data_IF_146512176869
#
_entry.id   IF_146512176869
#
_cell.length_a   1.000
_cell.length_b   1.000
_cell.length_c   1.000
_cell.angle_alpha   90.00
_cell.angle_beta   90.00
_cell.angle_gamma   90.00
#
_symmetry.space_group_name_H-M   'P 1'
#
loop_
_entity.id
_entity.type
_entity.pdbx_description
1 polymer ?
#
# COMPACT_ATOMS: atom_id res chain seq x y z
N UNK A 1 -13.93 2.13 -12.36
CA UNK A 1 -13.22 2.79 -13.34
C UNK A 1 -11.84 3.03 -12.60
N UNK A 2 -10.97 3.04 -13.62
CA UNK A 2 -9.58 3.22 -13.28
C UNK A 2 -8.90 4.52 -12.42
N UNK A 3 -9.76 5.68 -12.52
CA UNK A 3 -9.96 6.82 -11.92
C UNK A 3 -9.75 6.69 -10.29
N UNK A 4 -10.44 5.77 -9.88
CA UNK A 4 -10.55 5.36 -8.36
C UNK A 4 -9.15 5.20 -7.80
N UNK A 5 -8.29 4.62 -8.61
CA UNK A 5 -7.73 3.78 -8.35
C UNK A 5 -6.43 4.69 -8.23
N UNK A 6 -6.51 5.73 -9.04
CA UNK A 6 -4.94 6.52 -8.94
C UNK A 6 -5.55 7.67 -8.00
N UNK A 7 -4.30 7.81 -6.74
CA UNK A 7 -4.24 8.55 -5.88
C UNK A 7 -4.14 9.89 -5.55
N UNK A 8 -4.21 10.94 -4.80
CA UNK A 8 -3.90 12.35 -4.83
C UNK A 8 -2.96 12.93 -5.21
N UNK A 9 -1.84 11.85 -5.17
CA UNK A 9 -0.11 11.93 -5.46
C UNK A 9 0.07 11.57 -6.86
N UNK A 10 -0.89 10.73 -7.38
CA UNK A 10 -0.63 9.95 -8.68
C UNK A 10 0.47 8.50 -8.57
N UNK A 11 0.14 7.92 -7.27
CA UNK A 11 0.56 6.40 -7.71
C UNK A 11 -0.71 5.58 -7.87
N UNK A 12 -0.89 4.56 -7.98
CA UNK A 12 -1.78 3.88 -8.65
C UNK A 12 -1.98 2.91 -7.57
N UNK A 13 -3.17 2.50 -6.56
CA UNK A 13 -3.25 1.31 -5.59
C UNK A 13 -3.29 0.09 -5.87
N UNK A 14 -3.21 -0.24 -7.18
CA UNK A 14 -2.89 -1.75 -7.42
C UNK A 14 -1.96 -2.12 -7.34
N UNK A 15 -0.30 -1.26 -7.71
CA UNK A 15 0.84 -1.45 -7.16
C UNK A 15 1.66 -1.55 -5.85
N UNK A 16 0.47 -0.59 -5.00
CA UNK A 16 0.75 -0.83 -3.36
C UNK A 16 0.70 -1.79 -2.92
N UNK A 17 1.70 -2.10 -2.10
CA UNK A 17 1.92 -3.35 -0.84
C UNK A 17 0.51 -3.33 -0.08
N UNK A 18 0.19 -2.47 0.71
CA UNK A 18 -1.16 -2.59 1.32
C UNK A 18 -2.85 -2.72 0.38
N UNK A 19 -2.46 -2.61 -0.95
CA UNK A 19 -3.68 -2.90 -1.68
C UNK A 19 -3.30 -3.68 -2.48
N UNK A 20 -2.64 -5.25 -1.64
CA UNK A 20 -2.43 -6.64 -2.76
C UNK A 20 -3.53 -7.17 -2.19
N UNK A 21 -4.66 -7.32 -2.36
CA UNK A 21 -5.53 -8.23 -2.40
C UNK A 21 -5.38 -9.59 -2.00
N UNK A 22 -4.05 -10.23 -3.06
CA UNK A 22 -3.88 -11.84 -3.08
C UNK A 22 -3.15 -11.58 -1.99
N UNK A 23 -2.22 -10.85 -1.63
CA UNK A 23 -1.37 -11.20 -0.97
C UNK A 23 -2.36 -11.43 0.46
N UNK A 24 -3.10 -10.58 1.05
CA UNK A 24 -3.47 -10.48 2.18
C UNK A 24 -4.67 -11.63 2.20
N UNK A 25 -5.09 -12.01 0.74
CA UNK A 25 -6.10 -13.19 1.28
C UNK A 25 -5.48 -14.37 1.81
N UNK A 26 -4.39 -14.74 0.71
CA UNK A 26 -3.20 -15.82 1.69
C UNK A 26 -2.64 -15.67 2.95
N UNK A 27 -2.64 -14.77 3.46
CA UNK A 27 -2.08 -14.14 4.49
C UNK A 27 -3.14 -14.99 5.38
N UNK A 28 -4.49 -14.26 5.11
CA UNK A 28 -5.67 -14.66 5.63
C UNK A 28 -6.23 -16.30 6.06
N UNK A 29 -6.32 -16.78 5.12
CA UNK A 29 -6.07 -18.16 4.43
C UNK A 29 -5.24 -19.06 5.64
N UNK A 30 -3.93 -18.68 5.73
CA UNK A 30 -2.61 -19.23 6.39
C UNK A 30 -2.89 -19.03 7.80
N UNK A 31 -3.25 -18.07 7.89
CA UNK A 31 -3.41 -17.66 9.72
C UNK A 31 -4.69 -18.78 10.25
N UNK A 32 -5.79 -18.79 9.42
CA UNK A 32 -6.75 -19.48 9.65
C UNK A 32 -7.17 -20.65 9.67
N UNK A 33 -6.20 -21.49 8.56
CA UNK A 33 -5.51 -22.98 8.28
C UNK A 33 -4.57 -23.52 9.73
N UNK A 34 -3.86 -22.21 10.12
CA UNK A 34 -2.94 -23.05 11.04
C UNK A 34 -3.59 -22.69 12.41
N UNK A 35 -4.68 -22.23 12.68
CA UNK A 35 -5.65 -22.20 13.73
C UNK A 35 -6.39 -23.63 13.79
N UNK A 36 -7.14 -24.09 12.77
CA UNK A 36 -8.28 -24.96 12.46
C UNK A 36 -7.30 -26.09 12.76
N UNK A 37 -5.75 -26.35 12.37
CA UNK A 37 -5.24 -27.78 12.89
C UNK A 37 -4.57 -27.57 14.36
N UNK A 38 -4.67 -26.60 15.08
CA UNK A 38 -3.88 -26.19 16.22
C UNK A 38 -2.52 -26.46 16.08
N UNK A 39 -1.79 -26.34 15.35
CA UNK A 39 -0.70 -25.68 14.82
C UNK A 39 0.41 -25.16 15.75
N UNK A 40 0.02 -24.72 16.58
CA UNK A 40 0.43 -24.64 17.49
C UNK A 40 0.98 -25.30 18.66
N UNK A 41 -0.01 -26.85 18.98
CA UNK A 41 0.55 -27.39 19.95
C UNK A 41 1.86 -28.58 19.29
N UNK A 42 1.45 -28.72 17.89
CA UNK A 42 2.56 -29.50 16.81
C UNK A 42 3.46 -28.96 17.31
N UNK A 43 4.00 -27.22 16.50
CA UNK A 43 4.93 -26.67 16.66
C UNK A 43 5.82 -26.55 18.72
N UNK A 44 5.30 -26.92 19.41
CA UNK A 44 5.42 -26.88 21.20
C UNK A 44 6.56 -28.48 20.75
N UNK A 45 6.11 -29.13 20.29
CA UNK A 45 6.88 -30.52 20.16
C UNK A 45 7.83 -30.77 18.99
N UNK A 46 7.77 -30.12 18.31
CA UNK A 46 8.54 -29.26 16.85
C UNK A 46 9.79 -28.67 17.38
N UNK A 47 9.44 -27.73 18.24
CA UNK A 47 10.54 -26.41 18.23
C UNK A 47 11.88 -27.72 19.31
N UNK A 48 11.93 -28.82 19.66
CA UNK A 48 13.21 -29.00 20.39
C UNK A 48 13.74 -29.86 18.78
N UNK A 49 13.73 -29.92 17.75
CA UNK A 49 14.24 -30.34 16.54
C UNK A 49 14.47 -29.03 15.15
N UNK A 50 13.58 -28.41 15.59
CA UNK A 50 14.01 -27.29 14.90
C UNK A 50 13.46 -26.01 15.57
N UNK A 51 14.63 -25.26 15.42
CA UNK A 51 14.95 -23.94 16.73
C UNK A 51 14.05 -22.81 16.69
N UNK A 52 13.64 -22.69 14.60
CA UNK A 52 12.69 -21.34 14.37
C UNK A 52 11.34 -21.51 14.75
N UNK A 53 11.17 -22.66 15.34
CA UNK A 53 9.42 -23.08 15.69
C UNK A 53 9.46 -22.59 17.13
N UNK A 54 10.58 -22.05 18.20
CA UNK A 54 9.96 -21.23 19.04
C UNK A 54 9.58 -20.10 18.67
N UNK A 55 9.93 -19.12 17.46
CA UNK A 55 9.71 -17.96 17.18
C UNK A 55 7.82 -17.87 16.86
N UNK A 56 7.15 -19.30 16.72
CA UNK A 56 5.84 -19.45 16.00
C UNK A 56 4.41 -17.84 16.70
N UNK A 57 4.94 -18.20 17.64
CA UNK A 57 3.88 -16.49 18.15
C UNK A 57 4.69 -15.30 17.51
N UNK A 58 5.55 -15.37 17.29
CA UNK A 58 6.39 -14.02 16.68
C UNK A 58 5.84 -14.28 15.45
N UNK A 59 6.00 -15.26 14.46
CA UNK A 59 5.30 -15.58 13.12
C UNK A 59 3.66 -15.22 13.28
N UNK A 60 3.09 -15.90 13.97
CA UNK A 60 1.42 -15.25 14.25
C UNK A 60 1.24 -13.72 14.59
N UNK A 61 2.13 -13.24 15.17
CA UNK A 61 1.68 -11.92 15.43
C UNK A 61 2.11 -10.74 14.33
N UNK A 62 3.28 -11.56 13.25
CA UNK A 62 3.00 -11.22 12.17
C UNK A 62 2.27 -11.18 11.30
N UNK A 63 1.24 -12.30 11.26
CA UNK A 63 0.15 -12.86 9.98
C UNK A 63 -0.75 -11.56 10.80
N UNK A 64 -0.66 -11.07 11.92
CA UNK A 64 -1.77 -10.46 12.93
C UNK A 64 -1.90 -9.02 12.05
N UNK A 65 -0.62 -8.68 12.25
CA UNK A 65 0.09 -7.25 11.58
C UNK A 65 -0.50 -7.24 9.87
N UNK A 66 -0.57 -8.20 9.08
CA UNK A 66 -0.85 -7.65 8.39
C UNK A 66 -1.98 -6.96 7.69
N UNK A 67 -3.48 -7.55 8.56
CA UNK A 67 -4.63 -7.24 8.37
C UNK A 67 -4.46 -5.38 8.65
N UNK A 68 -3.82 -5.14 9.67
CA UNK A 68 -3.40 -3.63 10.10
C UNK A 68 -3.06 -3.32 9.03
N UNK A 69 -2.50 -3.68 8.15
CA UNK A 69 -1.78 -3.13 7.33
C UNK A 69 -2.58 -2.90 5.87
N UNK A 70 -3.72 -4.14 5.53
CA UNK A 70 -4.53 -4.15 4.37
C UNK A 70 -5.51 -2.89 4.32
N UNK A 71 -5.54 -2.59 3.68
CA UNK A 71 -5.99 -1.50 2.63
C UNK A 71 -7.34 -1.69 1.94
N UNK A 72 -8.52 -2.20 2.36
CA UNK A 72 -10.01 -2.38 2.00
C UNK A 72 -10.52 -1.38 1.01
N UNK A 73 -10.18 -0.23 0.73
CA UNK A 73 -10.79 0.94 0.30
C UNK A 73 -9.21 1.44 -0.35
N UNK A 74 -10.05 2.27 -1.88
CA UNK A 74 -8.78 2.93 -2.03
C UNK A 74 -8.66 4.45 -1.47
N UNK A 75 -7.12 5.12 -2.09
CA UNK A 75 -6.98 6.28 -1.25
C UNK A 75 -7.57 7.32 -1.34
N UNK A 76 -8.36 7.29 -2.48
CA UNK A 76 -9.91 8.69 -2.67
C UNK A 76 -10.83 8.37 -1.64
N UNK A 77 -10.76 7.31 -1.40
CA UNK A 77 -12.38 6.77 -0.22
C UNK A 77 -12.21 7.34 1.07
N UNK A 78 -10.71 7.47 1.04
CA UNK A 78 -10.10 7.86 2.80
C UNK A 78 -9.43 6.59 3.27
N UNK A 79 -8.83 6.62 4.46
CA UNK A 79 -7.58 6.20 5.07
C UNK A 79 -8.57 4.92 5.44
N UNK A 80 -8.54 3.34 5.24
CA UNK A 80 -8.93 2.03 5.81
C UNK A 80 -8.19 1.61 5.89
N UNK A 81 -6.92 1.82 5.99
CA UNK A 81 -5.89 0.49 6.85
C UNK A 81 -5.42 1.31 8.26
N UNK A 82 -5.37 0.24 9.25
CA UNK A 82 -4.40 1.26 10.38
C UNK A 82 -3.21 1.85 10.31
N UNK A 83 -2.32 1.01 9.36
CA UNK A 83 -1.08 0.80 9.06
C UNK A 83 -0.43 0.84 7.55
N UNK A 84 -1.37 0.83 6.81
CA UNK A 84 -1.24 0.96 5.08
C UNK A 84 -0.79 2.38 4.48
N UNK A 85 -2.56 2.96 4.52
CA UNK A 85 -2.02 4.34 4.14
C UNK A 85 -2.07 5.06 5.50
N UNK A 86 -1.67 6.31 5.24
CA UNK A 86 -1.26 7.54 6.45
C UNK A 86 -2.75 8.25 6.17
N UNK A 87 -3.44 7.87 7.98
CA UNK A 87 -4.44 8.64 8.08
C UNK A 87 -4.32 9.71 7.87
N UNK A 88 -3.51 11.00 8.48
CA UNK A 88 -3.33 12.19 8.10
C UNK A 88 -2.15 12.40 7.12
N UNK A 89 -2.63 12.02 5.91
CA UNK A 89 -1.82 11.98 4.34
C UNK A 89 -1.73 13.69 4.31
N UNK A 90 -0.69 14.18 4.04
CA UNK A 90 -0.81 16.06 3.75
C UNK A 90 -1.05 15.93 2.61
N UNK A 91 -0.92 15.22 2.09
CA UNK A 91 -0.85 15.17 0.01
C UNK A 91 -2.12 15.55 0.05
N UNK A 92 -3.16 14.23 0.53
CA UNK A 92 -4.46 14.25 0.27
C UNK A 92 -5.05 15.45 0.90
N UNK A 93 -4.67 15.60 1.91
CA UNK A 93 -5.45 16.84 2.62
C UNK A 93 -4.98 18.55 1.77
N UNK A 94 -3.85 18.46 1.44
CA UNK A 94 -3.14 19.32 0.55
C UNK A 94 -4.38 19.23 -0.75
N UNK A 95 -4.10 18.58 -1.69
CA UNK A 95 -5.41 18.57 -2.42
C UNK A 95 -6.46 18.62 -2.21
N UNK A 96 -7.23 18.41 -1.49
CA UNK A 96 -9.06 18.32 -1.03
C UNK A 96 -9.23 20.25 -0.82
N UNK A 97 -7.99 20.38 -0.14
CA UNK A 97 -8.09 21.61 0.95
C UNK A 97 -8.47 22.76 -0.74
N UNK A 98 -7.31 22.35 -1.45
CA UNK A 98 -7.04 23.42 -3.15
C UNK A 98 -8.11 22.90 -4.03
N UNK A 99 -9.26 22.42 -3.65
CA UNK A 99 -10.32 21.60 -4.69
C UNK A 99 -9.33 21.05 -5.90
N UNK A 100 -8.41 20.67 -6.17
CA UNK A 100 -7.73 19.52 -7.06
C UNK A 100 -8.55 18.51 -6.95
N UNK A 101 -8.76 17.45 -8.11
CA UNK A 101 -8.81 16.34 -8.38
C UNK A 101 -7.29 15.44 -8.11
N UNK A 102 -6.10 15.81 -7.99
CA UNK A 102 -5.01 15.37 -7.62
C UNK A 102 -3.96 16.15 -7.73
N UNK A 103 -2.45 15.97 -7.67
CA UNK A 103 -1.06 17.17 -7.60
C UNK A 103 -0.58 17.08 -9.27
N UNK A 104 -0.95 16.57 -9.57
CA UNK A 104 -1.39 17.02 -11.63
C UNK A 104 -1.58 18.32 -11.93
N UNK A 105 -3.00 18.87 -10.92
CA UNK A 105 -3.51 20.00 -11.11
C UNK A 105 -2.62 20.94 -11.15
N UNK A 106 -1.33 20.84 -9.88
CA UNK A 106 -1.11 21.51 -9.31
C UNK A 106 -0.02 22.00 -9.69
N UNK A 107 0.12 23.66 -10.28
CA UNK A 107 1.26 23.83 -11.25
C UNK A 107 2.79 23.91 -10.72
N UNK A 108 2.34 23.77 -9.29
CA UNK A 108 3.62 23.89 -8.18
C UNK A 108 4.10 22.25 -8.06
N UNK A 109 3.85 21.31 -8.71
CA UNK A 109 4.09 19.70 -8.10
C UNK A 109 5.25 19.25 -8.45
N UNK A 110 6.08 19.89 -9.29
CA UNK A 110 7.41 19.32 -9.51
C UNK A 110 8.55 19.95 -8.02
N UNK A 111 7.80 21.20 -7.77
CA UNK A 111 8.88 21.63 -6.73
C UNK A 111 7.89 21.35 -4.73
N UNK A 112 7.36 20.97 -5.45
CA UNK A 112 6.60 20.88 -3.72
C UNK A 112 7.07 19.97 -2.89
N UNK A 113 7.39 20.56 -1.71
CA UNK A 113 7.99 19.87 -0.45
C UNK A 113 7.28 18.32 -0.53
N UNK A 114 5.92 18.11 -0.38
CA UNK A 114 5.36 17.02 0.56
C UNK A 114 5.04 15.88 -1.28
N UNK A 115 5.46 16.15 -2.19
CA UNK A 115 5.74 15.23 -3.28
C UNK A 115 7.19 14.75 -3.39
N UNK A 116 8.65 15.68 -2.93
CA UNK A 116 9.94 15.69 -2.30
C UNK A 116 10.13 14.17 -1.36
N UNK A 117 9.38 14.32 -0.48
CA UNK A 117 9.04 13.60 0.70
C UNK A 117 8.96 12.43 -0.06
N UNK A 118 7.28 11.69 -0.88
CA UNK A 118 7.00 11.07 -1.46
C UNK A 118 8.07 10.17 -2.05
N UNK A 119 8.63 10.97 -2.46
CA UNK A 119 9.59 10.59 -3.50
C UNK A 119 11.12 9.91 -2.76
N UNK A 120 11.24 10.04 -2.16
CA UNK A 120 12.13 9.70 -0.99
C UNK A 120 11.92 7.77 -0.93
N UNK A 121 10.47 7.36 -1.36
CA UNK A 121 10.58 6.29 -1.25
C UNK A 121 9.42 5.34 -2.88
N UNK A 122 8.85 6.35 -3.36
CA UNK A 122 8.08 6.12 -4.74
C UNK A 122 9.21 7.10 -5.93
N UNK A 123 10.01 6.85 -6.86
CA UNK A 123 11.45 7.27 -7.36
C UNK A 123 10.70 7.74 -8.58
N UNK A 124 9.54 7.54 -9.32
CA UNK A 124 9.15 7.66 -10.47
C UNK A 124 7.95 8.92 -10.07
N UNK A 125 7.39 9.09 -9.08
CA UNK A 125 5.97 9.77 -8.92
C UNK A 125 5.76 11.10 -9.36
N UNK A 126 6.87 11.90 -10.06
CA UNK A 126 6.99 13.44 -10.90
C UNK A 126 6.29 12.42 -11.62
N UNK A 127 7.35 11.83 -12.43
CA UNK A 127 7.00 11.18 -13.16
C UNK A 127 5.15 10.80 -13.98
N UNK A 128 4.89 10.04 -12.53
CA UNK A 128 3.69 9.88 -12.92
C UNK A 128 2.37 10.96 -12.74
N UNK A 129 2.82 11.85 -12.09
CA UNK A 129 2.00 13.07 -12.06
C UNK A 129 1.91 13.86 -13.59
N UNK A 130 3.49 13.89 -13.90
CA UNK A 130 3.29 14.12 -15.14
C UNK A 130 2.69 13.26 -16.03
N UNK A 131 2.72 12.03 -16.50
CA UNK A 131 1.75 11.25 -17.35
C UNK A 131 0.32 11.67 -17.37
N UNK A 132 -0.05 11.65 -15.72
CA UNK A 132 -1.45 11.72 -15.02
C UNK A 132 -1.90 13.13 -15.92
N UNK A 133 -1.10 14.12 -16.21
CA UNK A 133 -1.49 15.75 -16.59
C UNK A 133 -1.32 15.28 -17.73
N UNK A 134 -0.76 14.61 -19.05
CA UNK A 134 -1.01 14.24 -20.23
C UNK A 134 -2.33 13.27 -20.75
N UNK A 135 -2.28 12.50 -20.03
CA UNK A 135 -3.28 11.24 -20.39
C UNK A 135 -4.31 11.30 -19.61
N UNK A 136 -4.66 11.42 -18.88
CA UNK A 136 -5.39 11.68 -17.88
C UNK A 136 -5.91 10.38 -16.68
N UNK A 137 -6.69 10.52 -15.90
CA UNK A 137 -6.51 9.50 -14.82
C UNK A 137 -6.92 8.14 -15.50
N UNK A 138 -7.94 7.70 -16.50
CA UNK A 138 -8.07 6.88 -17.20
C UNK A 138 -7.25 5.82 -17.89
N UNK A 139 -6.20 6.84 -19.12
CA UNK A 139 -5.06 6.18 -19.65
C UNK A 139 -3.73 6.20 -18.97
N UNK A 140 -3.04 6.63 -18.38
CA UNK A 140 -1.90 6.98 -17.73
C UNK A 140 -1.15 5.37 -17.41
N UNK A 141 -2.16 4.51 -16.79
CA UNK A 141 -1.59 3.20 -15.82
C UNK A 141 -0.56 2.58 -17.02
N UNK A 142 -0.98 2.53 -17.91
CA UNK A 142 0.24 1.54 -18.81
C UNK A 142 1.41 2.75 -19.35
N UNK A 143 1.42 3.79 -18.50
CA UNK A 143 2.59 4.20 -18.72
C UNK A 143 3.16 5.10 -17.57
N UNK A 144 3.06 4.31 -16.65
CA UNK A 144 3.31 4.68 -15.17
C UNK A 144 4.62 3.85 -15.22
N UNK A 145 5.28 5.19 -13.78
CA UNK A 145 6.49 4.52 -13.39
C UNK A 145 6.63 3.70 -12.52
N UNK A 146 7.82 3.19 -11.62
CA UNK A 146 7.32 2.57 -10.36
C UNK A 146 7.41 2.92 -9.16
N UNK A 147 6.48 2.49 -8.63
CA UNK A 147 5.85 2.31 -7.81
C UNK A 147 6.67 2.95 -6.10
N UNK A 148 7.26 1.47 -6.00
CA UNK A 148 8.52 1.57 -4.97
C UNK A 148 10.17 1.50 -5.60
N UNK A 149 11.09 2.20 -4.38
CA UNK A 149 12.61 1.82 -4.95
C UNK A 149 12.61 0.44 -4.92
N UNK A 150 11.80 -0.27 -4.73
CA UNK A 150 11.99 -1.65 -4.92
C UNK A 150 10.83 -2.69 -5.87
N UNK A 151 10.08 -1.90 -6.47
CA UNK A 151 9.14 -2.66 -7.59
C UNK A 151 9.80 -3.12 -8.76
N UNK A 152 9.69 -3.92 -9.27
CA UNK A 152 10.17 -4.16 -10.52
C UNK A 152 10.05 -3.92 -11.71
#
# INVERSE_FOLDING_TARGET
MDKDLTSFCGLWCNDCIPGNEKLYALASELYQLLMDIDFKDYVKIKSQKVAEFRDYDIFINVLEAFEKLHCYNYCRKGPCSEAGCAQSCKVRVCAIKKGLEGCWECNAYFSCEYIAEMQLFHPDIKHNLAMIKELGTDNWKERRGRHYNWSK
#
